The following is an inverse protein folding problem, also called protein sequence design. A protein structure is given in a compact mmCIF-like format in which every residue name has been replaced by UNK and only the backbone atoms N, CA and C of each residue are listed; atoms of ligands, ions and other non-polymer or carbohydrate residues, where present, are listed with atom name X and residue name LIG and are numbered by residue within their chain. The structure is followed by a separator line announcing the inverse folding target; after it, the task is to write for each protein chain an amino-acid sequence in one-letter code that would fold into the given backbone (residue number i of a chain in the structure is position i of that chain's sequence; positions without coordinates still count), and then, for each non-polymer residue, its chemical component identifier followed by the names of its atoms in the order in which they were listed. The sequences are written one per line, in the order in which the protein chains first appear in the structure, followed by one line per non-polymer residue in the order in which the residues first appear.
data_IF_078944803520
#
_entry.id   IF_078944803520
#
_cell.length_a   1.000
_cell.length_b   1.000
_cell.length_c   1.000
_cell.angle_alpha   90.00
_cell.angle_beta   90.00
_cell.angle_gamma   90.00
#
_symmetry.space_group_name_H-M   'P 1'
#
loop_
_entity.id
_entity.type
_entity.pdbx_description
1 polymer ?
#
# COMPACT_ATOMS: atom_id res chain seq x y z
N UNK A 1 -47.68 7.37 -46.53
CA UNK A 1 -48.20 5.67 -46.91
C UNK A 1 -47.67 4.79 -45.51
N UNK A 2 -48.29 4.44 -44.36
CA UNK A 2 -49.92 4.52 -44.30
C UNK A 2 -49.92 4.66 -42.78
N UNK A 3 -50.31 5.28 -42.16
CA UNK A 3 -51.11 5.43 -40.84
C UNK A 3 -52.20 5.12 -40.76
N UNK A 4 -52.71 4.43 -41.84
CA UNK A 4 -54.11 3.53 -41.91
C UNK A 4 -54.02 2.38 -41.36
N UNK A 5 -52.51 1.80 -41.90
CA UNK A 5 -52.05 0.10 -41.63
C UNK A 5 -51.80 -0.03 -40.30
N UNK A 6 -51.19 0.82 -39.36
CA UNK A 6 -51.63 0.66 -37.40
C UNK A 6 -52.86 0.63 -37.04
N UNK A 7 -53.89 1.88 -37.77
CA UNK A 7 -55.33 1.34 -36.88
C UNK A 7 -55.97 0.09 -37.73
N UNK A 8 -55.48 -0.76 -38.94
CA UNK A 8 -56.27 -1.69 -39.58
C UNK A 8 -55.81 -2.87 -38.72
N UNK A 9 -54.30 -2.86 -38.15
CA UNK A 9 -53.65 -4.02 -37.35
C UNK A 9 -54.13 -4.16 -36.22
N UNK A 10 -54.85 -2.95 -35.27
CA UNK A 10 -55.79 -2.91 -33.94
C UNK A 10 -57.13 -3.72 -34.13
N UNK A 11 -57.61 -3.55 -35.07
CA UNK A 11 -59.16 -4.34 -35.60
C UNK A 11 -59.41 -5.70 -35.73
N UNK A 12 -57.90 -6.53 -36.10
CA UNK A 12 -58.11 -7.72 -36.86
C UNK A 12 -57.87 -8.71 -35.84
N UNK A 13 -57.45 -7.87 -34.63
CA UNK A 13 -57.25 -9.51 -32.93
C UNK A 13 -58.37 -9.65 -32.26
N UNK A 14 -59.69 -9.25 -32.96
CA UNK A 14 -60.96 -9.87 -31.85
C UNK A 14 -61.36 -11.07 -33.08
N UNK A 15 -61.08 -11.99 -32.78
CA UNK A 15 -61.50 -13.79 -33.20
C UNK A 15 -60.39 -14.51 -33.29
N UNK A 16 -60.07 -14.37 -31.86
CA UNK A 16 -59.48 -15.95 -31.49
C UNK A 16 -59.88 -15.99 -30.05
N UNK A 17 -61.71 -16.75 -30.07
CA UNK A 17 -61.95 -17.35 -28.86
C UNK A 17 -61.76 -18.90 -28.96
N UNK A 18 -60.29 -19.08 -28.48
CA UNK A 18 -59.72 -20.14 -27.95
C UNK A 18 -61.25 -21.36 -26.92
N UNK A 19 -62.29 -21.41 -27.25
CA UNK A 19 -62.81 -22.17 -26.30
C UNK A 19 -62.76 -23.35 -26.25
N UNK A 20 -62.24 -24.10 -25.29
CA UNK A 20 -62.01 -25.31 -24.87
C UNK A 20 -63.43 -26.00 -24.94
N UNK A 21 -63.57 -26.94 -26.12
CA UNK A 21 -64.84 -28.23 -25.47
C UNK A 21 -64.54 -28.80 -24.50
N UNK A 22 -64.94 -28.71 -23.26
CA UNK A 22 -64.67 -30.36 -22.49
C UNK A 22 -66.25 -30.50 -22.89
N UNK A 23 -65.68 -31.99 -23.81
CA UNK A 23 -67.13 -33.03 -23.60
C UNK A 23 -66.82 -33.70 -22.86
N UNK A 24 -68.17 -33.10 -21.63
CA UNK A 24 -68.81 -34.01 -20.33
C UNK A 24 -69.86 -34.11 -20.30
N UNK A 25 -70.36 -35.29 -20.31
CA UNK A 25 -71.96 -35.83 -20.47
C UNK A 25 -73.06 -34.65 -19.50
N UNK A 26 -74.09 -34.93 -20.00
CA UNK A 26 -75.31 -33.90 -19.33
C UNK A 26 -74.73 -32.63 -17.97
N UNK A 27 -73.98 -31.51 -18.87
CA UNK A 27 -73.38 -30.47 -18.03
C UNK A 27 -74.61 -29.58 -17.73
N UNK A 28 -75.24 -28.95 -17.38
CA UNK A 28 -75.82 -27.80 -16.57
C UNK A 28 -75.33 -26.80 -17.10
N UNK A 29 -74.44 -26.44 -16.76
CA UNK A 29 -73.53 -24.79 -16.56
C UNK A 29 -72.34 -25.41 -17.89
N UNK A 30 -71.53 -23.99 -18.83
CA UNK A 30 -70.60 -23.98 -19.57
C UNK A 30 -70.07 -22.61 -19.07
N UNK A 31 -68.91 -22.71 -18.89
CA UNK A 31 -68.02 -21.61 -18.40
C UNK A 31 -66.76 -21.02 -19.82
N UNK A 32 -66.93 -20.06 -20.15
CA UNK A 32 -66.19 -19.27 -20.97
C UNK A 32 -65.60 -17.96 -20.48
N UNK A 33 -64.26 -17.97 -20.74
CA UNK A 33 -63.24 -16.71 -20.49
C UNK A 33 -63.57 -15.63 -21.67
N UNK A 34 -64.41 -14.29 -20.54
CA UNK A 34 -64.35 -13.06 -21.57
C UNK A 34 -62.97 -12.74 -22.20
N UNK A 35 -62.96 -12.65 -23.47
CA UNK A 35 -62.49 -11.83 -24.96
C UNK A 35 -61.29 -11.18 -24.04
N UNK A 36 -60.60 -11.58 -23.06
CA UNK A 36 -59.01 -11.01 -22.60
C UNK A 36 -58.35 -12.24 -23.32
N UNK A 37 -56.71 -12.04 -23.78
CA UNK A 37 -56.04 -12.86 -24.42
C UNK A 37 -55.00 -13.49 -23.60
N UNK A 38 -55.10 -14.64 -23.48
CA UNK A 38 -54.26 -15.54 -22.13
C UNK A 38 -55.40 -15.85 -21.14
N UNK A 39 -56.86 -15.52 -20.98
CA UNK A 39 -57.84 -16.01 -20.31
C UNK A 39 -58.05 -17.48 -19.73
N UNK A 40 -57.81 -18.09 -19.04
CA UNK A 40 -57.76 -19.61 -18.74
C UNK A 40 -58.71 -20.01 -18.22
N UNK A 41 -59.53 -21.12 -17.96
CA UNK A 41 -60.16 -21.62 -16.74
C UNK A 41 -59.79 -23.20 -17.37
N UNK A 42 -60.07 -23.47 -16.01
CA UNK A 42 -60.00 -25.39 -15.56
C UNK A 42 -61.12 -25.32 -14.54
N UNK A 43 -61.41 -26.53 -15.14
CA UNK A 43 -62.36 -27.21 -14.43
C UNK A 43 -61.78 -28.65 -13.71
N UNK A 44 -62.36 -28.81 -12.77
CA UNK A 44 -62.04 -29.68 -11.55
C UNK A 44 -63.19 -30.33 -11.25
N UNK A 45 -63.53 -31.69 -11.60
CA UNK A 45 -64.96 -32.69 -11.02
C UNK A 45 -64.52 -33.37 -10.09
N UNK A 46 -65.22 -33.00 -8.41
CA UNK A 46 -65.23 -34.17 -7.69
C UNK A 46 -66.54 -34.51 -7.30
N UNK A 47 -67.13 -35.44 -7.26
CA UNK A 47 -68.28 -35.80 -7.14
C UNK A 47 -69.37 -34.78 -7.27
N UNK A 48 -70.38 -34.26 -6.23
CA UNK A 48 -71.59 -32.96 -6.20
C UNK A 48 -70.76 -32.12 -6.32
N UNK A 49 -69.32 -31.71 -6.66
CA UNK A 49 -68.83 -30.30 -6.40
C UNK A 49 -67.95 -29.93 -7.35
N UNK A 50 -68.05 -29.48 -8.47
CA UNK A 50 -67.03 -28.82 -9.72
C UNK A 50 -66.27 -27.42 -9.53
N UNK A 51 -64.87 -27.95 -9.08
CA UNK A 51 -64.10 -26.59 -9.10
C UNK A 51 -63.32 -25.73 -10.10
N UNK A 52 -63.85 -24.70 -10.51
CA UNK A 52 -63.57 -24.02 -11.75
C UNK A 52 -62.62 -22.45 -11.61
N UNK A 53 -61.33 -22.46 -11.71
CA UNK A 53 -60.16 -22.09 -11.53
C UNK A 53 -60.28 -20.97 -12.62
N UNK A 54 -60.58 -19.43 -12.90
CA UNK A 54 -60.12 -18.80 -13.44
C UNK A 54 -59.08 -17.42 -13.46
N UNK A 55 -58.16 -17.35 -14.37
CA UNK A 55 -57.04 -16.25 -14.37
C UNK A 55 -57.53 -14.90 -14.86
N UNK A 56 -58.13 -15.14 -15.73
CA UNK A 56 -59.54 -13.65 -16.04
C UNK A 56 -60.21 -13.20 -15.04
N UNK A 57 -60.58 -11.60 -14.77
CA UNK A 57 -61.69 -11.32 -14.15
C UNK A 57 -63.40 -11.99 -14.49
N UNK A 58 -63.20 -11.70 -15.66
CA UNK A 58 -64.47 -11.71 -16.36
C UNK A 58 -64.99 -13.36 -16.62
N UNK A 59 -65.99 -13.96 -16.74
CA UNK A 59 -67.05 -14.83 -16.43
C UNK A 59 -67.66 -14.99 -17.16
N UNK A 60 -68.11 -15.89 -18.07
CA UNK A 60 -69.52 -15.85 -18.98
C UNK A 60 -69.86 -17.26 -18.97
N UNK A 61 -71.08 -17.37 -18.21
CA UNK A 61 -71.66 -18.91 -17.64
C UNK A 61 -73.38 -18.62 -19.10
N UNK A 62 -73.19 -20.28 -19.69
CA UNK A 62 -74.12 -20.76 -20.68
C UNK A 62 -75.12 -21.57 -20.01
N UNK A 63 -75.98 -21.24 -19.92
CA UNK A 63 -77.06 -21.96 -19.60
C UNK A 63 -77.39 -23.17 -20.28
N UNK A 64 -77.51 -24.23 -20.43
CA UNK A 64 -78.01 -25.47 -21.37
C UNK A 64 -79.80 -25.57 -21.22
N UNK A 65 -80.61 -26.24 -22.38
CA UNK A 65 -81.86 -26.26 -21.97
C UNK A 65 -82.12 -27.26 -21.00
N UNK A 66 -81.49 -28.30 -20.37
CA UNK A 66 -81.44 -28.79 -19.22
C UNK A 66 -81.41 -28.14 -18.05
N UNK A 67 -80.79 -27.16 -18.37
CA UNK A 67 -80.91 -26.06 -16.44
C UNK A 67 -82.03 -25.15 -16.60
N UNK A 68 -82.95 -24.75 -17.37
CA UNK A 68 -83.83 -23.90 -17.47
C UNK A 68 -85.14 -24.68 -16.59
N UNK A 69 -85.13 -26.03 -16.69
CA UNK A 69 -85.87 -26.86 -15.80
C UNK A 69 -86.03 -26.96 -14.87
N UNK A 70 -84.63 -26.73 -13.94
CA UNK A 70 -83.76 -26.52 -12.21
C UNK A 70 -83.95 -25.60 -11.92
N UNK A 71 -84.01 -25.54 -10.44
CA UNK A 71 -83.81 -24.41 -9.25
C UNK A 71 -82.17 -24.42 -9.44
N UNK A 72 -81.97 -22.83 -9.02
CA UNK A 72 -80.52 -22.68 -8.89
C UNK A 72 -80.61 -21.39 -7.53
N UNK A 73 -79.42 -21.26 -6.75
CA UNK A 73 -79.45 -20.35 -5.89
C UNK A 73 -78.08 -20.16 -6.47
N UNK A 74 -77.48 -18.53 -6.16
CA UNK A 74 -76.28 -17.96 -6.17
C UNK A 74 -76.13 -17.54 -4.93
N UNK A 75 -74.95 -17.46 -4.91
CA UNK A 75 -74.22 -16.96 -3.48
C UNK A 75 -72.72 -16.16 -4.10
N UNK A 76 -73.34 -15.04 -3.68
CA UNK A 76 -72.59 -13.87 -4.41
C UNK A 76 -71.43 -12.99 -3.24
N UNK A 77 -70.89 -14.25 -2.51
CA UNK A 77 -69.84 -13.96 -1.71
C UNK A 77 -68.38 -13.46 -2.30
N UNK A 78 -68.08 -12.46 -2.95
CA UNK A 78 -67.27 -11.77 -3.67
C UNK A 78 -67.42 -11.23 -4.82
N UNK A 79 -68.67 -11.06 -5.48
CA UNK A 79 -68.93 -10.52 -6.94
C UNK A 79 -68.74 -8.79 -6.78
N UNK A 80 -68.25 -8.29 -7.72
CA UNK A 80 -68.14 -6.38 -7.61
C UNK A 80 -69.12 -5.97 -8.37
N UNK A 81 -69.74 -6.55 -9.72
CA UNK A 81 -70.12 -5.58 -10.86
C UNK A 81 -71.12 -6.35 -11.83
N UNK A 82 -72.64 -5.83 -11.66
CA UNK A 82 -73.70 -6.10 -12.29
C UNK A 82 -73.93 -7.67 -13.03
N UNK A 83 -74.57 -8.21 -12.32
CA UNK A 83 -75.01 -9.90 -13.23
C UNK A 83 -76.07 -9.07 -13.75
N UNK A 84 -75.78 -9.15 -15.34
CA UNK A 84 -76.66 -9.10 -16.01
C UNK A 84 -77.03 -10.30 -16.79
N UNK A 85 -78.16 -10.69 -16.41
CA UNK A 85 -79.05 -11.94 -17.03
C UNK A 85 -79.34 -11.76 -18.27
N UNK A 86 -79.08 -12.06 -19.67
CA UNK A 86 -79.84 -11.91 -20.88
C UNK A 86 -79.97 -13.27 -20.99
N UNK A 87 -81.01 -13.64 -21.97
CA UNK A 87 -81.67 -15.07 -22.20
C UNK A 87 -80.68 -16.18 -22.88
N UNK A 88 -80.27 -16.90 -22.14
CA UNK A 88 -79.20 -17.85 -22.40
C UNK A 88 -78.26 -18.05 -21.46
N UNK A 89 -77.72 -16.66 -20.39
CA UNK A 89 -76.75 -17.08 -19.77
C UNK A 89 -76.34 -15.91 -18.89
N UNK A 90 -75.46 -15.94 -18.00
CA UNK A 90 -74.66 -14.44 -17.20
C UNK A 90 -73.59 -14.68 -17.67
N UNK A 91 -72.82 -13.11 -17.11
CA UNK A 91 -71.83 -12.13 -16.73
C UNK A 91 -71.74 -11.93 -15.76
N UNK A 92 -70.27 -12.71 -15.05
CA UNK A 92 -69.99 -12.29 -14.04
C UNK A 92 -68.26 -11.55 -13.84
N UNK A 93 -68.12 -10.83 -12.93
CA UNK A 93 -66.82 -10.42 -13.02
C UNK A 93 -66.12 -10.78 -11.19
N UNK A 94 -65.58 -11.62 -11.38
CA UNK A 94 -64.28 -12.70 -9.78
C UNK A 94 -63.09 -11.55 -9.41
N UNK A 95 -63.71 -11.35 -8.35
CA UNK A 95 -62.72 -10.15 -7.63
C UNK A 95 -61.07 -11.37 -7.98
N UNK A 96 -59.51 -11.12 -7.84
CA UNK A 96 -58.70 -11.64 -7.35
C UNK A 96 -58.83 -12.05 -5.47
N UNK A 97 -58.53 -13.64 -5.82
CA UNK A 97 -59.09 -13.97 -4.03
C UNK A 97 -60.08 -14.00 -3.84
N UNK A 98 -60.99 -14.04 -4.47
CA UNK A 98 -62.33 -14.23 -4.11
C UNK A 98 -62.98 -15.13 -4.56
N UNK A 99 -63.83 -16.12 -4.12
CA UNK A 99 -65.07 -17.13 -4.93
C UNK A 99 -66.41 -17.27 -4.47
N UNK A 100 -66.77 -17.75 -5.50
CA UNK A 100 -68.32 -17.63 -6.26
C UNK A 100 -68.95 -19.01 -6.44
N UNK A 101 -69.80 -19.34 -5.60
CA UNK A 101 -70.44 -20.56 -5.90
C UNK A 101 -72.17 -20.74 -6.19
N UNK A 102 -72.43 -21.23 -7.40
CA UNK A 102 -73.47 -21.63 -8.12
C UNK A 102 -73.97 -23.00 -7.75
N UNK A 103 -75.22 -23.02 -7.12
CA UNK A 103 -75.64 -24.59 -6.42
C UNK A 103 -77.09 -24.57 -7.40
N UNK A 104 -77.10 -26.05 -8.00
CA UNK A 104 -77.79 -26.35 -9.21
C UNK A 104 -78.84 -27.72 -8.42
N UNK A 105 -79.94 -27.22 -7.86
CA UNK A 105 -80.78 -27.97 -7.21
C UNK A 105 -82.26 -28.54 -8.04
N UNK A 106 -82.69 -29.93 -7.74
CA UNK A 106 -84.01 -30.28 -8.11
C UNK A 106 -85.17 -29.85 -8.14
N UNK A 107 -85.82 -29.39 -8.92
CA UNK A 107 -87.04 -28.53 -8.45
C UNK A 107 -88.53 -29.14 -7.70
N UNK A 108 -88.24 -30.53 -7.81
CA UNK A 108 -88.79 -31.41 -6.93
C UNK A 108 -88.54 -31.66 -5.63
N UNK A 109 -87.40 -31.87 -5.19
CA UNK A 109 -87.45 -32.67 -3.63
C UNK A 109 -85.89 -31.31 -3.10
N UNK A 110 -85.68 -30.13 -3.76
CA UNK A 110 -84.74 -28.93 -2.97
C UNK A 110 -82.92 -29.89 -2.64
N UNK A 111 -82.92 -30.82 -3.60
CA UNK A 111 -81.54 -31.40 -3.34
C UNK A 111 -80.69 -30.92 -4.21
N UNK A 112 -79.14 -30.46 -3.79
CA UNK A 112 -78.02 -29.75 -4.41
C UNK A 112 -78.05 -31.16 -5.39
N UNK A 113 -78.39 -30.82 -7.09
CA UNK A 113 -77.66 -32.19 -8.13
C UNK A 113 -76.07 -31.76 -8.16
N UNK A 114 -75.81 -30.63 -8.23
CA UNK A 114 -74.45 -29.69 -8.44
C UNK A 114 -73.96 -28.97 -7.94
N UNK A 115 -72.79 -28.76 -7.08
CA UNK A 115 -72.52 -27.61 -6.47
C UNK A 115 -71.17 -26.41 -7.59
N UNK A 116 -70.86 -25.55 -8.32
CA UNK A 116 -70.01 -25.30 -8.74
C UNK A 116 -69.31 -23.41 -8.05
N UNK A 117 -68.07 -23.96 -7.70
CA UNK A 117 -67.08 -23.08 -6.72
C UNK A 117 -66.34 -22.54 -7.95
N UNK A 118 -66.12 -20.88 -7.97
CA UNK A 118 -65.69 -20.72 -9.41
C UNK A 118 -64.52 -19.59 -8.31
N UNK A 119 -63.62 -19.81 -8.85
CA UNK A 119 -62.56 -19.09 -8.02
C UNK A 119 -61.24 -18.12 -8.79
N UNK A 120 -60.93 -17.35 -8.72
CA UNK A 120 -59.79 -16.63 -9.05
C UNK A 120 -58.61 -16.11 -8.01
N UNK A 121 -57.51 -17.15 -8.52
CA UNK A 121 -56.64 -17.23 -7.81
C UNK A 121 -55.72 -15.74 -7.93
N UNK A 122 -55.30 -15.35 -6.67
CA UNK A 122 -54.60 -14.14 -6.97
C UNK A 122 -52.64 -14.66 -7.69
N UNK A 123 -52.28 -14.52 -8.82
CA UNK A 123 -51.54 -14.96 -9.91
C UNK A 123 -50.19 -13.74 -9.66
N UNK A 124 -49.61 -14.60 -8.41
CA UNK A 124 -48.36 -13.27 -8.55
C UNK A 124 -47.17 -14.28 -9.58
N UNK A 125 -46.56 -13.29 -10.72
CA UNK A 125 -44.94 -14.05 -11.87
C UNK A 125 -43.93 -14.69 -10.51
N UNK A 126 -43.38 -15.89 -10.40
CA UNK A 126 -42.39 -15.97 -10.22
C UNK A 126 -41.26 -15.68 -11.18
N UNK A 127 -40.37 -14.60 -10.76
CA UNK A 127 -39.49 -14.02 -11.57
C UNK A 127 -37.78 -14.59 -11.32
N UNK A 128 -37.01 -14.98 -11.92
CA UNK A 128 -35.98 -15.96 -11.69
C UNK A 128 -34.45 -14.48 -12.53
N UNK A 129 -34.10 -14.38 -11.16
CA UNK A 129 -32.71 -13.32 -11.55
C UNK A 129 -31.11 -14.54 -11.75
N UNK A 130 -30.74 -14.33 -13.09
CA UNK A 130 -29.50 -14.70 -14.30
C UNK A 130 -28.79 -13.71 -13.97
N UNK A 131 -27.57 -13.82 -12.92
CA UNK A 131 -26.36 -13.05 -13.35
C UNK A 131 -25.34 -13.60 -14.01
N UNK A 132 -25.18 -12.29 -15.45
CA UNK A 132 -24.47 -12.83 -16.20
C UNK A 132 -23.02 -12.36 -15.65
N UNK A 133 -22.48 -13.26 -14.54
CA UNK A 133 -21.15 -13.34 -14.46
C UNK A 133 -20.29 -14.09 -15.73
N UNK A 134 -18.89 -13.27 -15.69
CA UNK A 134 -17.43 -13.91 -16.73
C UNK A 134 -17.75 -14.85 -16.96
N UNK A 135 -17.76 -15.56 -16.14
CA UNK A 135 -17.37 -17.16 -15.85
C UNK A 135 -18.53 -18.30 -14.50
N UNK A 136 -19.71 -17.64 -14.59
CA UNK A 136 -20.65 -18.75 -13.89
C UNK A 136 -21.76 -18.35 -14.13
N UNK A 137 -22.89 -19.07 -15.24
CA UNK A 137 -24.25 -19.24 -15.01
C UNK A 137 -25.07 -19.22 -13.98
N UNK A 138 -24.95 -19.16 -12.68
CA UNK A 138 -25.94 -19.79 -11.45
C UNK A 138 -27.07 -19.29 -11.63
N UNK A 139 -28.38 -19.75 -11.32
CA UNK A 139 -29.22 -19.19 -11.17
C UNK A 139 -29.81 -18.42 -9.53
N UNK A 140 -29.74 -17.27 -9.19
CA UNK A 140 -30.14 -17.10 -7.76
C UNK A 140 -31.67 -17.48 -7.91
N UNK A 141 -32.07 -17.96 -7.05
CA UNK A 141 -33.54 -17.98 -6.83
C UNK A 141 -33.69 -16.84 -5.54
N UNK A 142 -34.87 -15.88 -5.87
CA UNK A 142 -35.69 -15.39 -4.84
C UNK A 142 -37.56 -15.56 -5.47
N UNK A 143 -37.23 -17.07 -4.08
CA UNK A 143 -38.54 -17.58 -4.54
C UNK A 143 -39.70 -15.97 -3.73
N UNK A 144 -40.05 -15.51 -3.68
CA UNK A 144 -41.39 -14.44 -3.32
C UNK A 144 -42.32 -14.70 -2.45
N UNK A 145 -41.43 -14.87 -1.33
CA UNK A 145 -42.19 -16.08 -0.03
C UNK A 145 -43.59 -14.68 0.44
N UNK A 146 -44.43 -14.30 -0.53
CA UNK A 146 -46.32 -13.95 0.37
C UNK A 146 -46.19 -12.73 0.81
N UNK A 147 -44.76 -11.52 0.85
CA UNK A 147 -44.72 -10.25 0.81
C UNK A 147 -44.78 -9.80 -0.45
N UNK A 148 -45.89 -8.83 -0.62
CA UNK A 148 -46.04 -7.75 -1.41
C UNK A 148 -44.79 -6.97 -1.98
N UNK A 149 -43.21 -6.97 -1.59
CA UNK A 149 -42.54 -6.58 -1.87
C UNK A 149 -41.22 -7.09 -1.73
N UNK A 150 -40.21 -7.32 -2.49
CA UNK A 150 -38.79 -8.04 -2.49
C UNK A 150 -38.09 -6.99 -3.08
N UNK A 151 -36.40 -7.50 -1.81
CA UNK A 151 -35.21 -6.34 -2.28
C UNK A 151 -34.29 -6.98 -2.67
N UNK A 152 -33.17 -6.86 -3.61
CA UNK A 152 -32.55 -7.58 -4.33
C UNK A 152 -31.23 -6.40 -4.55
N UNK A 153 -30.05 -6.75 -4.18
CA UNK A 153 -28.68 -6.11 -4.05
C UNK A 153 -27.55 -6.96 -5.25
N UNK A 154 -27.46 -6.05 -5.88
CA UNK A 154 -25.93 -6.47 -7.42
C UNK A 154 -24.95 -5.59 -7.54
N UNK A 155 -24.48 -6.07 -8.29
CA UNK A 155 -23.21 -5.36 -8.83
C UNK A 155 -24.07 -4.36 -10.52
N UNK A 156 -23.17 -3.21 -10.78
CA UNK A 156 -23.16 -2.64 -12.21
C UNK A 156 -23.39 -3.96 -13.43
N UNK A 157 -23.84 -3.76 -14.47
CA UNK A 157 -23.85 -4.98 -15.54
C UNK A 157 -25.07 -5.48 -15.93
N UNK A 158 -25.40 -6.03 -17.24
CA UNK A 158 -26.39 -6.73 -17.61
C UNK A 158 -26.85 -7.95 -16.65
N UNK A 159 -28.31 -7.83 -16.39
CA UNK A 159 -28.91 -8.81 -15.61
C UNK A 159 -30.01 -9.55 -17.05
N UNK A 160 -30.25 -10.78 -16.92
CA UNK A 160 -31.29 -11.63 -17.43
C UNK A 160 -32.10 -11.61 -16.59
N UNK A 161 -33.48 -11.53 -16.95
CA UNK A 161 -34.53 -12.40 -15.81
C UNK A 161 -35.13 -13.18 -16.62
N UNK A 162 -35.52 -14.07 -15.62
CA UNK A 162 -36.28 -15.79 -16.52
C UNK A 162 -37.74 -15.12 -15.43
N UNK A 163 -38.93 -15.83 -15.93
CA UNK A 163 -40.22 -15.96 -15.78
C UNK A 163 -40.38 -17.65 -15.46
N UNK A 164 -41.10 -18.22 -14.34
CA UNK A 164 -40.92 -19.36 -13.90
C UNK A 164 -42.65 -19.69 -13.89
N UNK A 165 -42.97 -20.85 -15.11
CA UNK A 165 -44.24 -21.30 -15.24
C UNK A 165 -44.49 -21.54 -13.99
N UNK A 166 -45.92 -21.26 -13.78
CA UNK A 166 -47.03 -22.12 -12.48
C UNK A 166 -47.17 -23.07 -13.35
N UNK A 167 -47.68 -24.04 -12.61
CA UNK A 167 -48.16 -25.54 -13.53
C UNK A 167 -49.78 -25.27 -13.33
N UNK A 168 -50.42 -24.18 -12.30
CA UNK A 168 -51.96 -23.83 -12.77
C UNK A 168 -52.48 -23.40 -13.74
N UNK A 169 -51.59 -22.60 -14.62
CA UNK A 169 -51.74 -21.63 -15.84
C UNK A 169 -50.80 -21.65 -16.75
N UNK A 170 -51.06 -22.10 -17.68
CA UNK A 170 -49.67 -22.09 -18.93
C UNK A 170 -49.74 -21.02 -19.64
N UNK A 171 -48.65 -20.27 -20.29
CA UNK A 171 -48.09 -19.31 -21.43
C UNK A 171 -48.88 -18.26 -21.08
N UNK A 172 -48.95 -17.89 -19.75
CA UNK A 172 -49.25 -16.24 -19.34
C UNK A 172 -48.60 -15.30 -19.68
N UNK A 173 -49.15 -14.31 -20.79
CA UNK A 173 -48.15 -13.32 -20.50
C UNK A 173 -48.01 -12.12 -19.52
N UNK A 174 -46.62 -11.73 -19.25
CA UNK A 174 -46.43 -10.94 -18.01
C UNK A 174 -45.99 -9.19 -19.18
N UNK A 175 -46.33 -8.48 -18.50
CA UNK A 175 -46.01 -7.10 -18.39
C UNK A 175 -45.24 -6.42 -17.48
N UNK A 176 -44.15 -5.91 -17.62
CA UNK A 176 -42.56 -5.63 -16.83
C UNK A 176 -42.78 -4.08 -17.02
N UNK A 177 -42.40 -3.72 -16.32
CA UNK A 177 -42.34 -2.28 -16.10
C UNK A 177 -40.64 -1.72 -15.09
N UNK A 178 -39.55 -1.37 -15.69
CA UNK A 178 -38.18 -1.33 -15.19
C UNK A 178 -38.47 0.55 -14.81
N UNK A 179 -38.17 0.78 -13.13
CA UNK A 179 -38.22 2.37 -13.30
C UNK A 179 -36.91 3.01 -12.45
N UNK A 180 -35.74 3.33 -12.90
CA UNK A 180 -34.80 4.13 -12.65
C UNK A 180 -35.59 5.28 -11.40
N UNK A 181 -35.44 4.73 -10.51
CA UNK A 181 -35.67 6.20 -8.59
C UNK A 181 -34.57 6.93 -9.04
N UNK A 182 -33.72 7.42 -9.62
CA UNK A 182 -32.60 8.72 -9.61
C UNK A 182 -33.17 9.43 -10.78
N UNK A 183 -33.45 8.97 -11.69
CA UNK A 183 -34.00 9.56 -13.18
C UNK A 183 -35.38 9.49 -13.46
N UNK A 184 -36.11 9.00 -12.62
CA UNK A 184 -37.70 8.28 -12.96
C UNK A 184 -38.17 8.01 -14.29
N UNK A 185 -37.03 7.48 -15.50
CA UNK A 185 -37.30 7.48 -16.49
C UNK A 185 -37.57 5.64 -16.55
N UNK A 186 -38.44 5.05 -16.98
CA UNK A 186 -39.15 3.75 -17.10
C UNK A 186 -38.94 2.48 -18.41
N UNK A 187 -38.88 1.89 -18.46
CA UNK A 187 -38.67 1.30 -19.74
C UNK A 187 -39.28 -0.06 -19.24
N UNK A 188 -40.52 -0.39 -20.74
CA UNK A 188 -41.86 -1.16 -20.24
C UNK A 188 -41.75 -2.11 -21.64
N UNK A 189 -42.18 -3.42 -21.14
CA UNK A 189 -42.73 -4.26 -22.18
C UNK A 189 -42.98 -5.72 -21.80
N UNK A 190 -43.53 -6.51 -22.36
CA UNK A 190 -44.46 -7.70 -22.49
C UNK A 190 -43.10 -8.83 -22.81
N UNK A 191 -43.38 -9.82 -22.22
CA UNK A 191 -42.71 -11.11 -22.09
C UNK A 191 -43.65 -12.41 -21.81
N UNK A 192 -43.16 -13.56 -22.54
CA UNK A 192 -43.87 -15.01 -22.22
C UNK A 192 -42.68 -15.77 -21.67
N UNK A 193 -41.36 -15.60 -21.80
CA UNK A 193 -40.76 -16.37 -20.96
C UNK A 193 -39.24 -15.78 -20.15
N UNK A 194 -38.42 -15.09 -21.24
CA UNK A 194 -36.88 -14.34 -20.87
C UNK A 194 -37.74 -12.99 -21.47
N UNK A 195 -37.59 -11.82 -19.73
CA UNK A 195 -37.33 -10.79 -20.18
C UNK A 195 -35.62 -9.91 -21.16
N UNK A 196 -35.65 -9.38 -21.51
CA UNK A 196 -34.43 -8.68 -21.94
C UNK A 196 -33.59 -8.08 -20.94
N UNK A 197 -32.29 -8.36 -21.31
CA UNK A 197 -31.43 -8.02 -20.61
C UNK A 197 -31.46 -6.49 -19.95
N UNK A 198 -31.44 -6.35 -18.77
CA UNK A 198 -31.50 -4.98 -18.39
C UNK A 198 -30.36 -4.86 -17.94
N UNK A 199 -30.01 -3.40 -18.66
CA UNK A 199 -28.37 -2.34 -18.32
C UNK A 199 -28.90 -1.89 -17.02
N UNK A 200 -28.12 -2.27 -16.20
CA UNK A 200 -28.07 -1.26 -14.37
C UNK A 200 -26.86 -1.05 -14.42
N UNK A 201 -27.36 0.35 -14.24
CA UNK A 201 -26.35 1.59 -13.65
C UNK A 201 -25.97 1.69 -12.33
N UNK A 202 -24.41 1.49 -12.00
CA UNK A 202 -23.74 1.37 -10.56
C UNK A 202 -24.33 2.86 -10.17
N UNK A 203 -24.61 2.90 -8.50
CA UNK A 203 -24.91 3.54 -7.43
C UNK A 203 -26.61 4.40 -7.87
N UNK A 204 -27.32 3.15 -8.06
CA UNK A 204 -28.48 3.71 -8.48
C UNK A 204 -29.79 2.74 -7.99
N UNK A 205 -30.57 2.90 -7.75
CA UNK A 205 -31.89 1.88 -7.06
C UNK A 205 -32.84 1.89 -8.23
N UNK A 206 -33.13 0.75 -8.65
CA UNK A 206 -34.81 0.56 -9.53
C UNK A 206 -35.64 -0.11 -8.88
N UNK A 207 -36.72 -0.06 -9.55
CA UNK A 207 -37.98 -0.34 -8.91
C UNK A 207 -38.58 -1.39 -10.45
N UNK A 208 -38.32 -2.48 -10.31
CA UNK A 208 -39.22 -3.50 -11.10
C UNK A 208 -40.15 -3.45 -10.72
N UNK A 209 -41.95 -3.48 -11.30
CA UNK A 209 -42.88 -3.76 -11.27
C UNK A 209 -43.48 -5.10 -12.53
N UNK A 210 -43.44 -6.19 -11.33
CA UNK A 210 -43.97 -7.15 -12.87
C UNK A 210 -45.12 -7.63 -12.57
N UNK A 211 -46.33 -8.33 -13.31
CA UNK A 211 -47.94 -8.55 -13.09
C UNK A 211 -48.27 -9.24 -14.30
N UNK A 212 -49.01 -10.31 -14.57
CA UNK A 212 -49.80 -10.84 -15.91
C UNK A 212 -50.64 -9.72 -16.39
N UNK A 213 -50.73 -10.33 -17.77
CA UNK A 213 -51.58 -9.37 -18.61
C UNK A 213 -53.39 -9.22 -18.24
N UNK A 214 -53.71 -10.64 -17.98
CA UNK A 214 -54.75 -10.98 -17.55
C UNK A 214 -55.42 -10.50 -15.50
N UNK A 215 -54.39 -10.03 -15.08
CA UNK A 215 -54.44 -9.65 -13.42
C UNK A 215 -53.90 -8.09 -13.34
N UNK A 216 -54.38 -7.09 -14.00
CA UNK A 216 -53.46 -5.98 -13.70
C UNK A 216 -53.46 -5.27 -12.36
N UNK A 217 -54.51 -5.71 -11.50
CA UNK A 217 -54.67 -5.65 -10.13
C UNK A 217 -53.75 -6.07 -9.08
N UNK A 218 -52.92 -7.20 -9.72
CA UNK A 218 -51.71 -8.11 -9.05
C UNK A 218 -50.50 -7.71 -9.53
N UNK A 219 -50.17 -5.92 -8.79
CA UNK A 219 -48.67 -5.81 -9.10
C UNK A 219 -48.03 -6.18 -8.58
N UNK A 220 -46.48 -6.85 -8.73
CA UNK A 220 -45.07 -7.22 -7.61
C UNK A 220 -44.59 -6.07 -8.10
N UNK A 221 -43.98 -6.17 -6.85
CA UNK A 221 -42.62 -4.89 -6.89
C UNK A 221 -41.29 -5.50 -6.44
N UNK A 222 -40.07 -5.26 -7.10
CA UNK A 222 -39.25 -5.71 -6.51
C UNK A 222 -37.96 -4.21 -6.74
N UNK A 223 -37.32 -4.38 -5.91
CA UNK A 223 -36.43 -3.38 -5.51
C UNK A 223 -34.96 -3.91 -5.89
N UNK A 224 -34.01 -3.23 -6.58
CA UNK A 224 -33.31 -3.73 -6.87
C UNK A 224 -31.48 -2.49 -6.74
N UNK A 225 -31.00 -2.65 -5.87
CA UNK A 225 -29.98 -2.30 -5.38
C UNK A 225 -28.40 -2.37 -5.98
N UNK A 226 -28.18 -1.15 -7.08
CA UNK A 226 -26.94 -1.78 -7.60
C UNK A 226 -25.49 -0.99 -6.92
N UNK A 227 -24.83 -1.90 -5.82
CA UNK A 227 -23.27 -1.16 -5.70
C UNK A 227 -22.73 -0.03 -6.41
N UNK A 228 -22.35 0.66 -5.79
CA UNK A 228 -21.50 2.01 -6.31
C UNK A 228 -20.14 1.44 -6.68
N UNK A 229 -19.27 1.74 -7.62
CA UNK A 229 -17.80 1.12 -7.76
C UNK A 229 -17.26 1.54 -6.80
N UNK A 230 -15.71 0.81 -6.72
CA UNK A 230 -14.56 1.26 -5.76
C UNK A 230 -13.93 2.37 -5.88
N UNK A 231 -14.07 3.19 -7.17
CA UNK A 231 -13.54 4.68 -7.26
C UNK A 231 -14.71 5.87 -6.94
N UNK A 232 -16.11 5.19 -6.85
CA UNK A 232 -16.84 6.03 -6.28
C UNK A 232 -17.09 6.22 -4.56
N UNK A 233 -16.60 5.11 -3.96
CA UNK A 233 -16.69 4.86 -2.51
C UNK A 233 -15.96 5.93 -1.86
N UNK A 234 -16.25 7.23 -0.94
CA UNK A 234 -15.61 8.22 -0.08
C UNK A 234 -14.26 7.73 0.56
N UNK A 235 -14.44 6.07 0.83
CA UNK A 235 -13.23 5.18 1.43
C UNK A 235 -11.88 5.43 0.63
N UNK A 236 -12.05 5.18 -0.66
CA UNK A 236 -10.83 5.44 -1.89
C UNK A 236 -10.43 6.90 -2.08
N UNK A 237 -10.77 7.57 -2.15
CA UNK A 237 -9.91 9.29 -1.19
C UNK A 237 -9.51 8.98 -0.45
N UNK A 238 -10.04 8.75 0.96
CA UNK A 238 -9.04 8.73 2.08
C UNK A 238 -8.06 8.03 1.68
N UNK A 239 -7.92 7.32 1.27
CA UNK A 239 -6.79 6.09 1.10
C UNK A 239 -5.84 6.85 0.19
N UNK A 240 -6.52 7.57 -0.82
CA UNK A 240 -5.62 8.53 -1.91
C UNK A 240 -4.92 9.37 -0.87
N UNK A 241 -5.74 10.05 0.07
CA UNK A 241 -4.96 11.28 0.73
C UNK A 241 -4.47 10.92 1.90
N UNK A 242 -4.64 9.90 2.51
CA UNK A 242 -3.41 9.07 3.17
C UNK A 242 -2.28 9.08 3.04
N UNK A 243 -2.16 8.35 1.24
CA UNK A 243 -0.87 7.84 0.77
C UNK A 243 -0.03 9.31 0.41
N UNK A 244 -0.95 10.34 0.08
CA UNK A 244 -0.49 11.60 -0.17
C UNK A 244 0.39 12.10 0.96
N UNK A 245 -0.19 12.26 2.07
CA UNK A 245 0.12 12.80 3.11
C UNK A 245 1.37 11.54 3.56
N UNK A 246 1.52 10.46 3.48
CA UNK A 246 2.81 9.53 3.83
C UNK A 246 3.72 10.07 3.18
N UNK A 247 3.29 10.06 1.88
CA UNK A 247 4.25 10.31 0.79
C UNK A 247 5.38 11.90 1.39
N UNK A 248 4.43 12.77 1.65
CA UNK A 248 5.08 13.86 2.28
C UNK A 248 5.52 14.10 3.05
N UNK A 249 4.95 13.17 4.27
CA UNK A 249 5.70 13.42 5.70
C UNK A 249 7.48 12.55 5.49
N UNK A 250 7.46 11.27 4.38
CA UNK A 250 8.65 10.34 3.98
C UNK A 250 9.47 11.38 3.53
N UNK A 251 8.84 12.74 2.63
CA UNK A 251 9.97 13.65 2.34
C UNK A 251 10.38 14.45 2.95
N UNK A 252 9.89 15.13 3.46
CA UNK A 252 10.15 15.89 4.87
C UNK A 252 11.32 15.74 6.21
N UNK A 253 10.70 14.31 6.07
CA UNK A 253 11.97 13.52 7.30
C UNK A 253 13.00 13.40 6.47
N UNK A 254 13.20 12.91 5.18
CA UNK A 254 14.82 12.99 4.58
C UNK A 254 15.43 14.21 4.37
N UNK A 255 14.42 15.44 3.92
CA UNK A 255 15.57 16.50 3.96
C UNK A 255 16.13 16.59 5.36
N UNK A 256 14.94 16.77 6.14
CA UNK A 256 15.70 17.38 7.79
C UNK A 256 16.86 16.00 8.26
N UNK A 257 16.92 14.67 7.94
CA UNK A 257 17.93 13.81 8.29
C UNK A 257 19.26 14.48 7.14
N UNK A 258 19.33 14.36 6.14
CA UNK A 258 20.03 14.80 5.33
C UNK A 258 20.86 16.34 5.90
N UNK A 259 19.97 17.54 6.77
CA UNK A 259 20.63 18.97 6.74
C UNK A 259 21.13 18.21 8.47
N UNK A 260 20.53 17.49 9.17
CA UNK A 260 21.02 17.17 10.93
C UNK A 260 22.88 16.00 10.25
N UNK A 261 22.99 15.30 9.36
CA UNK A 261 23.88 15.05 8.90
C UNK A 261 25.20 15.62 8.19
N UNK A 262 24.57 16.60 7.63
CA UNK A 262 25.63 17.51 7.18
C UNK A 262 26.23 18.43 8.10
N UNK A 263 25.83 18.74 9.13
CA UNK A 263 26.00 19.99 10.43
C UNK A 263 26.67 19.01 10.80
N UNK A 264 26.36 17.48 11.24
CA UNK A 264 27.38 16.68 12.22
C UNK A 264 28.74 16.32 11.77
N UNK A 265 28.92 16.60 10.15
CA UNK A 265 30.25 16.20 9.66
C UNK A 265 30.87 17.47 9.83
N UNK A 266 30.09 19.07 9.47
CA UNK A 266 30.89 19.86 9.55
C UNK A 266 31.49 19.96 11.19
N UNK A 267 30.62 19.95 11.96
CA UNK A 267 31.37 19.78 13.38
C UNK A 267 32.49 19.03 13.49
N UNK A 268 32.21 17.55 12.84
CA UNK A 268 33.61 16.89 13.09
C UNK A 268 34.96 17.25 12.65
N UNK A 269 34.32 17.73 11.13
CA UNK A 269 35.75 18.60 10.61
C UNK A 269 36.25 19.82 11.09
N UNK A 270 35.58 20.41 11.85
CA UNK A 270 36.26 21.46 12.69
C UNK A 270 36.98 20.90 13.71
N UNK A 271 36.29 20.32 14.53
CA UNK A 271 36.83 19.75 15.70
C UNK A 271 38.44 18.85 15.57
N UNK A 272 38.04 18.42 14.44
CA UNK A 272 39.52 17.85 13.86
C UNK A 272 40.07 18.67 13.19
N UNK A 273 39.71 19.49 12.78
CA UNK A 273 41.09 21.00 12.08
C UNK A 273 41.39 21.41 13.84
N UNK A 274 40.49 21.74 14.75
CA UNK A 274 41.01 22.29 15.97
C UNK A 274 42.42 21.03 17.07
N UNK A 275 42.03 20.39 16.57
CA UNK A 275 42.80 18.89 17.53
C UNK A 275 44.02 19.15 16.39
N UNK A 276 43.98 18.95 15.67
CA UNK A 276 45.43 19.11 14.58
C UNK A 276 45.88 20.84 14.89
N UNK A 277 45.35 21.41 14.89
CA UNK A 277 45.90 22.89 15.15
C UNK A 277 46.96 22.55 16.46
N UNK A 278 45.70 22.44 17.59
CA UNK A 278 46.22 22.06 19.45
C UNK A 278 47.91 21.25 19.06
N UNK A 279 47.59 20.15 18.39
CA UNK A 279 48.43 18.99 18.28
C UNK A 279 50.40 19.86 17.77
N UNK A 280 49.93 20.55 16.96
CA UNK A 280 51.51 21.36 16.36
C UNK A 280 52.18 22.29 17.03
N UNK A 281 51.58 22.72 18.19
CA UNK A 281 51.74 23.61 19.38
C UNK A 281 52.28 22.42 20.59
N UNK A 282 53.45 22.02 20.77
CA UNK A 282 53.89 20.78 21.93
C UNK A 282 54.09 21.80 23.10
N UNK A 283 52.66 22.07 23.47
CA UNK A 283 52.91 22.68 24.95
C UNK A 283 54.09 22.52 26.02
N UNK A 284 54.26 21.55 26.03
CA UNK A 284 55.20 21.16 27.01
C UNK A 284 56.66 21.73 26.61
N UNK A 285 57.03 21.26 24.96
CA UNK A 285 57.79 21.98 24.45
C UNK A 285 58.01 23.37 24.71
N UNK A 286 57.28 24.32 24.41
CA UNK A 286 57.04 25.64 24.44
C UNK A 286 57.04 26.41 25.97
N UNK A 287 56.80 25.18 27.07
CA UNK A 287 57.04 26.16 28.09
C UNK A 287 58.37 25.38 28.73
N UNK A 288 58.74 24.44 28.16
CA UNK A 288 60.45 23.93 28.79
C UNK A 288 61.40 24.71 28.12
N UNK A 289 61.35 25.06 26.76
CA UNK A 289 61.90 26.40 25.91
C UNK A 289 62.05 27.64 27.13
N UNK A 290 60.62 28.02 27.46
CA UNK A 290 60.29 29.34 28.21
C UNK A 290 60.95 29.41 29.47
N UNK A 291 61.03 28.31 29.91
CA UNK A 291 61.39 28.15 31.49
C UNK A 291 63.23 27.84 31.36
N UNK A 292 64.05 27.02 30.30
CA UNK A 292 65.39 27.77 29.91
C UNK A 292 65.65 28.77 29.88
N UNK A 293 65.23 29.60 28.49
CA UNK A 293 65.37 30.62 28.17
C UNK A 293 65.18 31.73 29.82
N UNK A 294 63.88 31.32 31.11
CA UNK A 294 64.00 32.20 31.87
C UNK A 294 65.43 31.62 32.83
N UNK A 295 66.00 30.42 33.01
CA UNK A 295 66.87 29.78 33.80
C UNK A 295 68.63 30.72 33.20
N UNK A 296 68.70 30.33 32.34
CA UNK A 296 70.10 31.17 31.29
C UNK A 296 69.79 32.54 31.91
N UNK A 297 68.53 33.13 31.62
CA UNK A 297 68.76 34.98 32.15
C UNK A 297 69.26 34.59 33.53
N UNK A 298 68.34 34.31 34.57
CA UNK A 298 68.36 34.28 35.78
C UNK A 298 70.08 33.69 36.63
N UNK A 299 70.33 33.11 35.29
CA UNK A 299 72.42 32.87 35.89
C UNK A 299 73.26 33.39 35.29
N UNK A 300 72.95 34.63 34.58
CA UNK A 300 73.36 35.80 34.12
C UNK A 300 74.00 35.47 32.61
N UNK A 301 73.54 34.25 31.81
CA UNK A 301 73.82 33.70 30.85
C UNK A 301 73.24 34.39 29.31
N UNK A 302 72.75 36.02 29.24
CA UNK A 302 72.08 36.36 28.85
C UNK A 302 72.40 36.35 26.70
N UNK A 303 73.67 35.94 26.61
CA UNK A 303 74.36 36.13 24.98
C UNK A 303 73.65 34.29 24.83
N UNK A 304 73.50 33.47 25.52
CA UNK A 304 72.92 32.07 25.57
C UNK A 304 71.56 31.75 25.33
N UNK A 305 70.89 32.96 26.32
CA UNK A 305 69.34 33.18 26.02
C UNK A 305 68.89 33.61 24.75
N UNK A 306 69.27 34.52 24.25
CA UNK A 306 69.29 35.23 23.00
C UNK A 306 69.00 34.31 21.94
N UNK A 307 70.46 33.59 21.91
CA UNK A 307 70.48 32.60 20.79
C UNK A 307 69.79 31.64 20.77
N UNK A 308 69.40 31.03 22.38
CA UNK A 308 68.46 29.91 22.27
C UNK A 308 66.94 30.60 22.27
N UNK A 309 66.39 31.97 21.98
CA UNK A 309 65.39 32.43 21.70
C UNK A 309 65.40 32.86 20.38
N UNK A 310 66.51 33.15 19.92
CA UNK A 310 66.52 32.68 18.14
C UNK A 310 66.19 31.70 17.57
N UNK A 311 66.93 30.70 17.87
CA UNK A 311 66.92 29.46 17.22
C UNK A 311 65.72 28.82 17.59
N UNK A 312 64.78 28.96 19.06
CA UNK A 312 63.66 28.30 19.69
C UNK A 312 62.19 29.35 18.58
N UNK A 313 62.44 30.47 17.69
CA UNK A 313 61.59 31.25 16.99
C UNK A 313 61.39 31.11 15.56
N UNK A 314 63.11 30.54 15.30
CA UNK A 314 63.22 30.03 14.09
C UNK A 314 62.37 28.34 13.98
N UNK A 315 62.73 27.58 14.53
CA UNK A 315 61.73 26.01 14.69
C UNK A 315 60.26 26.57 14.91
N UNK A 316 59.80 27.31 15.53
CA UNK A 316 58.51 27.52 15.58
C UNK A 316 57.75 28.27 14.75
N UNK A 317 58.69 28.71 14.02
CA UNK A 317 58.24 29.11 12.77
C UNK A 317 57.90 28.40 11.08
N UNK A 318 58.90 27.56 11.42
CA UNK A 318 59.45 26.56 10.44
C UNK A 318 58.47 25.46 10.66
N UNK A 319 58.26 25.37 11.71
CA UNK A 319 57.28 24.13 12.46
C UNK A 319 55.62 24.53 11.76
N UNK A 320 55.37 25.63 11.74
CA UNK A 320 53.97 26.28 11.39
C UNK A 320 53.91 26.40 10.00
N UNK A 321 54.77 26.97 9.66
CA UNK A 321 54.98 27.16 7.78
C UNK A 321 54.38 25.32 7.10
N UNK A 322 55.38 24.49 7.69
CA UNK A 322 55.43 23.43 7.63
C UNK A 322 53.98 22.60 7.54
N UNK A 323 53.68 22.74 8.86
CA UNK A 323 52.40 22.10 9.44
C UNK A 323 51.34 21.90 8.29
N UNK A 324 51.20 22.37 7.71
CA UNK A 324 49.72 22.56 6.35
C UNK A 324 49.80 21.31 5.53
N UNK A 325 51.59 21.08 5.66
CA UNK A 325 51.24 20.06 4.13
C UNK A 325 51.82 18.52 5.10
N UNK A 326 50.67 17.81 4.30
CA UNK A 326 50.48 16.13 4.92
C UNK A 326 52.06 15.47 4.89
N UNK A 327 52.71 15.78 3.96
CA UNK A 327 53.92 14.87 3.66
C UNK A 327 55.11 16.37 3.51
N UNK A 328 56.26 15.53 3.08
CA UNK A 328 57.62 16.75 3.11
C UNK A 328 58.69 15.89 2.81
N UNK A 329 59.50 16.33 2.32
CA UNK A 329 60.56 15.88 1.85
C UNK A 329 61.52 15.80 3.04
N UNK A 330 62.19 13.96 3.48
CA UNK A 330 63.24 13.51 4.77
C UNK A 330 64.06 14.75 4.90
N UNK A 331 64.85 15.37 3.66
CA UNK A 331 65.62 16.29 4.58
C UNK A 331 64.93 17.28 4.99
N UNK A 332 63.73 18.53 4.81
CA UNK A 332 63.04 19.33 5.21
C UNK A 332 62.82 18.64 6.91
N UNK A 333 61.74 17.17 7.11
CA UNK A 333 62.04 16.61 8.30
C UNK A 333 63.22 17.08 9.33
N UNK A 334 64.35 16.00 8.54
CA UNK A 334 65.68 16.18 9.36
C UNK A 334 66.14 17.74 9.37
N UNK A 335 66.03 18.59 9.00
CA UNK A 335 66.34 20.18 9.52
C UNK A 335 65.63 20.44 9.96
N UNK A 336 64.42 20.14 10.47
CA UNK A 336 63.45 20.52 11.64
C UNK A 336 64.02 19.81 12.69
N UNK A 337 64.24 18.22 12.82
CA UNK A 337 64.72 17.89 14.20
C UNK A 337 65.99 17.96 14.00
N UNK A 338 67.06 18.49 13.37
CA UNK A 338 68.10 19.27 14.06
C UNK A 338 68.31 20.24 14.35
N UNK A 339 67.55 21.05 14.40
CA UNK A 339 67.44 22.43 15.11
C UNK A 339 66.62 21.98 16.56
N UNK A 340 65.55 20.83 16.63
CA UNK A 340 64.75 20.35 17.61
C UNK A 340 65.68 20.05 18.77
N UNK A 341 66.86 18.86 18.18
CA UNK A 341 67.28 18.14 18.76
C UNK A 341 68.72 19.00 19.46
N UNK A 342 69.32 20.04 18.24
CA UNK A 342 70.26 21.08 19.50
C UNK A 342 69.72 21.72 20.13
N UNK A 343 68.27 22.22 20.11
CA UNK A 343 68.00 23.23 21.62
C UNK A 343 67.52 22.09 22.42
N UNK A 344 67.39 21.26 22.56
CA UNK A 344 67.02 20.04 23.80
C UNK A 344 68.36 19.83 24.45
N UNK A 345 69.43 19.25 23.13
CA UNK A 345 70.89 19.18 23.51
C UNK A 345 71.76 20.61 24.62
N UNK A 346 71.19 21.72 24.10
CA UNK A 346 71.65 22.76 25.24
C UNK A 346 70.67 22.71 26.38
N UNK A 347 70.31 22.01 26.76
CA UNK A 347 69.25 21.65 28.28
C UNK A 347 70.13 20.14 28.88
N UNK A 348 69.82 19.46 28.05
CA UNK A 348 70.32 17.79 28.82
C UNK A 348 71.15 17.82 28.54
N UNK A 349 72.52 18.40 27.95
CA UNK A 349 73.67 18.13 28.06
C UNK A 349 74.35 16.94 27.38
N UNK A 350 73.68 15.93 25.94
CA UNK A 350 73.96 15.20 25.50
C UNK A 350 74.34 14.94 23.90
N UNK A 351 75.44 14.68 23.26
CA UNK A 351 75.74 14.59 22.02
C UNK A 351 74.73 13.49 21.15
N UNK A 352 74.93 14.22 19.84
CA UNK A 352 73.86 13.42 18.79
C UNK A 352 74.64 13.48 17.83
N UNK A 353 74.25 12.58 16.47
CA UNK A 353 74.37 12.76 15.28
C UNK A 353 73.40 11.73 14.24
N UNK A 354 73.69 12.51 13.27
CA UNK A 354 72.62 11.89 11.93
C UNK A 354 73.61 11.47 10.98
N UNK A 355 73.58 10.35 10.62
CA UNK A 355 73.91 9.31 9.94
C UNK A 355 73.27 9.10 8.67
N UNK A 356 73.88 9.53 7.35
CA UNK A 356 73.15 9.50 6.31
C UNK A 356 73.42 8.37 5.31
N UNK A 357 73.05 7.59 4.57
CA UNK A 357 73.59 6.37 3.71
C UNK A 357 73.80 7.50 2.45
N UNK A 358 74.85 7.63 1.73
CA UNK A 358 75.47 8.22 0.33
C UNK A 358 74.38 8.49 -0.42
N UNK A 359 73.81 7.01 -0.70
CA UNK A 359 73.13 6.57 -1.36
C UNK A 359 71.54 6.95 -1.05
N UNK A 360 71.41 7.71 -0.54
CA UNK A 360 69.93 8.07 -0.16
C UNK A 360 69.90 9.19 -0.96
N UNK A 361 68.80 9.88 -1.29
CA UNK A 361 68.43 11.54 -1.92
C UNK A 361 67.48 11.77 -1.02
N UNK A 362 67.77 12.33 -0.38
CA UNK A 362 67.09 13.05 1.30
C UNK A 362 65.70 13.68 0.75
N UNK A 363 66.25 14.68 -0.42
CA UNK A 363 65.20 15.74 -1.29
C UNK A 363 63.60 15.16 -1.71
N UNK A 364 64.21 13.92 -2.55
CA UNK A 364 63.40 13.02 -2.95
C UNK A 364 62.51 11.93 -2.50
N UNK A 365 62.56 11.71 -1.14
CA UNK A 365 62.32 11.09 -0.34
C UNK A 365 60.95 11.86 0.69
N UNK A 366 59.44 11.83 0.07
CA UNK A 366 58.70 11.75 1.26
C UNK A 366 58.28 11.03 2.26
N UNK A 367 57.96 11.71 3.68
CA UNK A 367 57.36 11.23 4.35
C UNK A 367 56.98 12.59 5.15
N UNK A 368 55.87 11.82 6.24
CA UNK A 368 54.83 12.52 6.95
C UNK A 368 55.56 13.40 7.64
N UNK A 369 54.55 14.63 7.70
CA UNK A 369 55.56 16.28 8.40
C UNK A 369 55.17 15.83 9.57
N UNK A 370 56.77 15.84 10.54
CA UNK A 370 56.56 15.50 12.19
C UNK A 370 56.40 14.11 12.23
N UNK A 371 56.79 13.12 11.75
CA UNK A 371 56.57 11.94 12.09
C UNK A 371 57.53 11.66 13.50
N UNK A 372 58.90 12.05 12.27
CA UNK A 372 60.44 11.68 13.37
C UNK A 372 60.23 12.53 14.90
N UNK A 373 59.79 13.60 15.22
CA UNK A 373 59.70 14.43 16.38
C UNK A 373 59.08 13.62 17.51
N UNK A 374 58.12 12.82 17.73
CA UNK A 374 57.42 12.09 18.84
C UNK A 374 59.08 10.85 19.62
N UNK A 375 59.01 10.41 18.22
CA UNK A 375 60.28 9.44 18.61
C UNK A 375 61.68 9.66 18.95
N UNK A 376 61.78 11.04 18.99
CA UNK A 376 63.04 11.59 19.21
C UNK A 376 62.93 12.55 20.66
N UNK A 377 61.45 12.89 20.37
CA UNK A 377 61.42 13.80 22.31
C UNK A 377 61.20 12.20 22.67
N UNK A 378 60.78 11.08 22.53
CA UNK A 378 60.64 10.06 23.66
C UNK A 378 62.27 9.32 23.87
N UNK A 379 63.09 9.59 22.69
CA UNK A 379 64.70 9.07 23.00
C UNK A 379 65.48 10.54 23.80
N UNK A 380 65.02 11.56 23.72
CA UNK A 380 65.57 12.51 24.52
C UNK A 380 64.79 12.82 26.14
N UNK A 381 63.67 12.06 26.08
CA UNK A 381 63.07 12.49 27.45
C UNK A 381 63.01 11.31 28.30
N UNK A 382 62.77 10.20 27.52
CA UNK A 382 63.33 9.13 28.79
C UNK A 382 64.14 8.40 28.49
N UNK A 383 64.88 8.37 27.05
CA UNK A 383 66.16 7.38 27.28
C UNK A 383 67.08 7.74 27.68
N UNK A 384 67.34 9.81 27.69
CA UNK A 384 68.79 10.58 28.12
C UNK A 384 68.77 11.43 29.11
N UNK A 385 67.13 11.68 29.60
CA UNK A 385 67.60 11.84 30.89
C UNK A 385 67.72 11.55 32.15
N UNK A 386 68.78 12.67 32.48
CA UNK A 386 69.50 11.97 33.47
C UNK A 386 71.18 11.46 32.85
N UNK A 387 71.35 11.14 32.27
CA UNK A 387 72.79 10.57 31.48
C UNK A 387 73.49 11.45 31.35
N UNK A 388 73.25 12.95 31.45
CA UNK A 388 74.01 13.93 31.28
C UNK A 388 75.17 14.13 29.92
N UNK A 389 76.20 13.90 29.84
CA UNK A 389 77.42 14.28 28.94
C UNK A 389 77.68 12.58 28.14
N UNK A 390 77.09 11.72 29.15
CA UNK A 390 77.37 10.03 28.39
C UNK A 390 76.26 9.51 27.36
N UNK A 391 75.09 10.94 27.20
CA UNK A 391 73.68 10.57 26.50
C UNK A 391 74.19 10.57 25.21
N UNK A 392 73.75 9.70 24.39
CA UNK A 392 74.29 9.87 22.58
C UNK A 392 72.27 9.21 22.35
N UNK A 393 72.64 10.65 21.08
CA UNK A 393 71.34 10.03 20.47
C UNK A 393 72.13 9.90 19.06
N UNK A 394 71.75 8.55 18.28
CA UNK A 394 71.97 8.80 16.88
C UNK A 394 70.43 8.55 16.10
N UNK A 395 70.53 9.12 14.65
CA UNK A 395 69.84 8.99 13.79
C UNK A 395 70.37 8.00 12.63
N UNK A 396 69.59 7.33 11.98
CA UNK A 396 70.55 6.65 10.90
C UNK A 396 69.28 6.37 9.73
N UNK A 397 69.22 6.90 8.41
CA UNK A 397 68.84 6.82 7.72
C UNK A 397 69.40 6.19 6.53
N UNK A 398 68.92 4.92 6.23
CA UNK A 398 69.35 4.32 4.67
C UNK A 398 68.75 2.94 4.35
N UNK A 399 68.64 2.70 2.97
CA UNK A 399 68.20 1.58 2.02
C UNK A 399 67.81 0.80 3.24
N UNK A 400 66.39 0.02 2.93
CA UNK A 400 66.11 -1.39 3.68
C UNK A 400 66.47 -2.14 2.65
N UNK A 401 66.56 -3.67 3.41
CA UNK A 401 66.73 -4.94 3.26
C UNK A 401 65.71 -5.39 1.67
N UNK A 402 64.92 -4.90 1.58
CA UNK A 402 63.99 -4.87 0.18
C UNK A 402 64.20 -4.02 -0.81
N UNK A 403 63.96 -4.23 -1.82
CA UNK A 403 64.02 -3.10 -3.04
C UNK A 403 62.98 -1.84 -3.19
N UNK A 404 62.82 -0.94 -3.10
CA UNK A 404 62.15 0.01 -2.62
C UNK A 404 61.51 0.32 -1.05
N UNK A 405 62.82 0.12 -0.36
CA UNK A 405 62.46 -0.07 0.87
C UNK A 405 63.12 1.12 1.74
N UNK A 406 63.04 1.79 2.66
CA UNK A 406 64.13 3.07 3.01
C UNK A 406 63.77 3.03 5.06
N UNK A 407 64.91 2.72 5.27
CA UNK A 407 64.79 2.77 6.78
C UNK A 407 65.34 3.93 8.01
N UNK A 408 64.63 4.87 8.84
CA UNK A 408 64.90 5.13 9.57
C UNK A 408 65.08 4.87 10.77
N UNK A 409 66.51 4.93 11.36
CA UNK A 409 66.06 4.39 13.01
C UNK A 409 66.72 5.57 14.00
N UNK A 410 65.87 5.93 15.00
CA UNK A 410 66.15 6.85 16.19
C UNK A 410 66.51 5.52 17.31
N UNK A 411 67.86 5.88 17.62
CA UNK A 411 68.70 4.95 18.32
C UNK A 411 68.94 6.11 19.75
N UNK A 412 68.69 5.73 21.01
CA UNK A 412 69.54 6.11 21.93
C UNK A 412 70.44 4.70 22.89
N UNK A 413 71.59 5.43 23.53
CA UNK A 413 71.78 4.44 25.17
C UNK A 413 71.31 4.40 26.25
N UNK A 414 70.02 4.93 26.65
CA UNK A 414 68.88 4.75 27.58
C UNK A 414 68.71 3.65 28.39
N UNK A 415 67.73 3.75 29.06
CA UNK A 415 67.39 2.65 29.79
C UNK A 415 65.90 2.51 29.19
N UNK A 416 65.19 0.93 28.37
CA UNK A 416 63.94 0.98 27.81
C UNK A 416 63.11 1.24 29.44
N UNK A 417 61.92 1.86 29.81
CA UNK A 417 61.08 1.45 30.90
C UNK A 417 60.15 0.75 30.69
N UNK A 418 59.93 -0.50 31.14
CA UNK A 418 58.55 -1.57 30.69
C UNK A 418 57.44 -0.81 30.92
N UNK A 419 57.05 -0.30 31.93
CA UNK A 419 56.29 0.37 32.90
C UNK A 419 56.39 2.16 32.14
N UNK A 420 55.83 2.26 31.34
CA UNK A 420 54.86 3.87 30.73
C UNK A 420 53.80 3.21 31.16
N UNK A 421 53.03 4.12 32.21
CA UNK A 421 51.95 3.88 32.78
C UNK A 421 50.76 4.88 31.70
N UNK A 422 49.76 4.19 30.45
CA UNK A 422 49.18 4.64 29.55
C UNK A 422 49.28 6.07 29.46
N UNK A 423 50.20 6.66 29.49
CA UNK A 423 50.58 8.48 29.66
C UNK A 423 51.56 8.80 28.22
N UNK A 424 52.00 7.68 27.50
CA UNK A 424 52.64 8.10 26.40
C UNK A 424 51.66 8.80 25.00
N UNK A 425 50.74 9.41 25.43
CA UNK A 425 50.02 10.51 24.42
C UNK A 425 50.73 10.00 23.01
N UNK A 426 52.34 10.88 23.28
CA UNK A 426 52.85 10.72 21.63
C UNK A 426 53.09 9.50 20.77
N UNK A 427 53.27 8.34 21.37
CA UNK A 427 53.73 7.28 20.62
C UNK A 427 52.44 6.32 20.19
N UNK A 428 51.53 6.69 21.17
CA UNK A 428 50.32 5.49 20.51
C UNK A 428 49.60 7.04 19.41
N UNK A 429 49.45 8.38 19.36
CA UNK A 429 49.07 8.96 18.61
C UNK A 429 50.06 8.45 17.42
N UNK A 430 51.03 8.42 17.22
CA UNK A 430 52.37 8.03 16.50
C UNK A 430 52.02 6.84 15.95
N UNK A 431 51.79 5.96 16.18
CA UNK A 431 50.98 4.55 15.66
C UNK A 431 49.67 4.82 15.19
N UNK A 432 48.68 5.52 15.67
CA UNK A 432 47.37 5.94 14.89
C UNK A 432 47.43 6.61 13.90
N UNK A 433 48.52 7.55 13.58
CA UNK A 433 48.43 8.47 12.90
C UNK A 433 49.15 7.61 11.37
N UNK A 434 50.29 7.08 11.78
CA UNK A 434 50.79 5.92 10.76
C UNK A 434 49.74 4.95 10.07
N UNK A 435 49.17 4.65 10.86
CA UNK A 435 47.58 3.19 10.31
C UNK A 435 47.04 4.04 9.63
N UNK A 436 46.56 5.23 9.81
CA UNK A 436 45.60 6.46 9.29
C UNK A 436 46.33 6.95 7.98
N UNK A 437 47.53 6.95 7.81
CA UNK A 437 48.52 7.27 7.00
C UNK A 437 48.66 6.34 5.40
N UNK A 438 48.39 5.24 6.18
CA UNK A 438 48.69 3.64 5.50
C UNK A 438 47.25 3.73 4.69
N UNK A 439 45.85 3.90 5.54
CA UNK A 439 44.54 3.85 4.60
C UNK A 439 44.74 4.86 3.74
N UNK A 440 45.03 6.19 3.85
CA UNK A 440 45.44 6.96 2.68
C UNK A 440 46.32 7.18 1.54
N UNK A 441 47.68 6.55 1.86
CA UNK A 441 48.37 6.34 0.47
C UNK A 441 48.65 4.66 0.62
N UNK A 442 48.24 4.02 -0.07
CA UNK A 442 47.93 2.40 -0.57
C UNK A 442 49.85 1.77 -1.10
N UNK A 443 50.14 2.90 -1.50
CA UNK A 443 51.66 2.67 -2.21
C UNK A 443 52.53 2.74 -1.37
N UNK A 444 52.15 3.22 0.24
CA UNK A 444 53.56 3.26 0.87
C UNK A 444 53.06 3.23 2.09
N UNK A 445 53.59 2.03 2.69
CA UNK A 445 53.43 1.58 3.62
C UNK A 445 54.35 1.23 5.15
N UNK A 446 53.84 2.17 6.31
CA UNK A 446 54.90 2.97 6.82
C UNK A 446 54.39 1.24 8.26
N UNK A 447 55.88 0.87 8.57
CA UNK A 447 55.92 0.14 10.18
C UNK A 447 56.90 0.94 11.01
N UNK A 448 56.15 0.96 12.33
CA UNK A 448 56.87 0.80 13.20
C UNK A 448 57.09 -0.04 14.30
N UNK A 449 58.59 -0.29 14.18
CA UNK A 449 59.24 -1.37 15.38
C UNK A 449 59.79 -0.31 16.38
N UNK A 450 60.11 -1.65 17.27
CA UNK A 450 60.88 -1.03 18.50
C UNK A 450 61.70 -2.07 19.08
N UNK A 451 63.08 -1.86 19.21
CA UNK A 451 64.23 -2.79 19.08
C UNK A 451 64.62 -2.51 20.81
N UNK A 452 64.74 -3.74 21.76
CA UNK A 452 65.07 -3.07 23.41
C UNK A 452 66.24 -3.86 23.81
N UNK A 453 66.77 -4.06 22.58
CA UNK A 453 68.37 -4.69 23.34
C UNK A 453 69.16 -3.39 23.56
N UNK A 454 69.90 -3.36 24.86
CA UNK A 454 71.20 -2.69 25.17
C UNK A 454 71.08 -0.94 24.98
N UNK A 455 69.33 -0.28 25.15
CA UNK A 455 68.84 1.08 24.67
C UNK A 455 67.83 0.72 24.06
N UNK A 456 67.70 1.70 23.27
CA UNK A 456 66.27 1.91 22.68
C UNK A 456 66.40 2.23 21.73
N UNK A 457 66.07 1.38 20.33
CA UNK A 457 65.67 1.68 18.76
C UNK A 457 64.05 1.78 18.48
N UNK A 458 64.14 2.91 17.46
CA UNK A 458 62.86 2.73 17.03
C UNK A 458 63.24 2.53 15.42
N UNK A 459 62.72 1.83 15.08
CA UNK A 459 62.72 1.39 13.44
C UNK A 459 61.37 1.74 12.61
N UNK A 460 61.75 3.31 11.87
CA UNK A 460 60.78 3.46 10.75
C UNK A 460 60.82 2.71 9.80
N UNK A 461 60.25 1.43 8.98
CA UNK A 461 60.45 0.94 7.53
C UNK A 461 59.11 1.64 6.51
N UNK A 462 59.53 2.04 5.70
CA UNK A 462 58.59 2.71 4.71
C UNK A 462 59.12 1.66 3.21
N UNK A 463 57.99 1.23 3.04
CA UNK A 463 57.68 0.51 1.87
C UNK A 463 56.78 1.13 0.67
N UNK A 464 58.23 1.67 -0.38
CA UNK A 464 57.62 1.99 -1.32
C UNK A 464 57.15 1.46 -2.78
#
# INVERSE_FOLDING_TARGET
MNLVAFILFFVACVQNVYGQQVQTGKSYLRFEAAELPGSEIREIGQGKQIKVYTSGGFIRVHTTAAFDELSHRLSEKGLTKETKIREGGFEAYVSPNKEFSIDVLDRKTDTILRSYVIKRPNLIPEIKFYHQAKNSEGPFYISSSGDDTDEFSTSAGEIKLGISERTDFKNMEVEYALVNLKTRRSQRGLSKTDLPSLKLIANTDYELRVNYVVQKESQHRIYIHVKPYLYQSTITYMILLAIVVALGFLVVTRGLRKKIKSSEKEQQKMEEAAIRLQSLLNPHFTFNALSSIQGLMNTGRIEEANEYLQEFSSLLRKTLAKSRQVFNSLDQELEMMRMYIHLEALRFNFSWDIELSETLHTSDIEIPTLLLQPLIENAIKHGLSGLGDKGRLLIICREGEKKNTFVIVVKDNGTWLEKIPDSGYGLSLTAERILTINKLKEEQAIVLDFNKQSGTEAILTFHN
#
